data_IF_146882001836
#
_entry.id   IF_146882001836
#
_cell.length_a   1.000
_cell.length_b   1.000
_cell.length_c   1.000
_cell.angle_alpha   90.00
_cell.angle_beta   90.00
_cell.angle_gamma   90.00
#
_symmetry.space_group_name_H-M   'P 1'
#
loop_
_entity.id
_entity.type
_entity.pdbx_description
1 polymer ?
#
# COMPACT_ATOMS: atom_id res chain seq x y z
N UNK A 1 -17.94 -13.37 17.59
CA UNK A 1 -16.91 -14.17 17.42
C UNK A 1 -15.63 -13.91 16.57
N UNK A 2 -14.24 -13.71 16.90
CA UNK A 2 -12.93 -12.63 16.19
C UNK A 2 -12.94 -13.13 14.91
N UNK A 3 -13.70 -14.08 14.29
CA UNK A 3 -13.46 -14.28 12.47
C UNK A 3 -14.38 -13.35 12.12
N UNK A 4 -15.42 -13.14 12.51
CA UNK A 4 -16.83 -12.47 11.70
C UNK A 4 -16.03 -11.15 10.84
N UNK A 5 -14.80 -11.14 11.71
CA UNK A 5 -14.35 -9.72 11.72
C UNK A 5 -12.97 -9.27 10.32
N UNK A 6 -12.39 -10.27 10.42
CA UNK A 6 -11.16 -10.99 9.57
C UNK A 6 -11.98 -10.81 8.08
N UNK A 7 -11.68 -10.28 7.18
CA UNK A 7 -12.28 -10.60 5.84
C UNK A 7 -10.56 -10.86 4.90
N UNK A 8 -10.41 -11.74 4.35
CA UNK A 8 -9.81 -12.40 3.21
C UNK A 8 -9.44 -11.56 1.98
N UNK A 9 -8.94 -10.91 1.50
CA UNK A 9 -8.36 -10.42 0.12
C UNK A 9 -6.80 -11.23 -0.29
N UNK A 10 -7.65 -12.05 -1.63
CA UNK A 10 -6.74 -12.90 -2.30
C UNK A 10 -6.53 -12.86 -3.76
N UNK A 11 -6.82 -11.70 -4.20
CA UNK A 11 -6.49 -11.64 -5.57
C UNK A 11 -5.74 -10.70 -6.21
N UNK A 12 -4.72 -9.74 -5.32
CA UNK A 12 -4.09 -8.85 -5.50
C UNK A 12 -2.76 -8.91 -6.22
N UNK A 13 -2.71 -8.96 -7.22
CA UNK A 13 -1.48 -8.95 -8.21
C UNK A 13 0.11 -7.62 -7.79
N UNK A 14 -0.56 -6.75 -6.91
CA UNK A 14 0.18 -5.64 -6.63
C UNK A 14 -0.66 -4.70 -5.33
N UNK A 15 0.61 -3.72 -5.51
CA UNK A 15 0.37 -3.09 -4.05
C UNK A 15 -0.89 -1.80 -4.19
N UNK A 16 -1.28 -1.76 -5.52
CA UNK A 16 -2.09 -0.67 -5.72
C UNK A 16 -4.19 -1.50 -6.17
N UNK A 17 -3.48 -2.64 -6.40
CA UNK A 17 -5.24 -3.72 -6.29
C UNK A 17 -5.02 -4.18 -4.65
N UNK A 18 -4.03 -4.32 -4.22
CA UNK A 18 -4.61 -4.59 -2.39
C UNK A 18 -5.25 -3.31 -1.98
N UNK A 19 -5.03 -2.30 -2.20
CA UNK A 19 -5.49 -1.00 -1.48
C UNK A 19 -6.80 -1.12 -2.14
N UNK A 20 -6.71 -1.20 -3.44
CA UNK A 20 -8.08 -1.13 -3.97
C UNK A 20 -9.66 -2.15 -3.88
N UNK A 21 -9.11 -3.32 -3.61
CA UNK A 21 -9.79 -4.52 -3.27
C UNK A 21 -10.02 -3.96 -1.74
N UNK A 22 -8.80 -4.17 -0.73
CA UNK A 22 -9.48 -3.76 0.53
C UNK A 22 -10.41 -2.61 0.67
N UNK A 23 -10.15 -1.90 0.29
CA UNK A 23 -10.92 -0.46 0.01
C UNK A 23 -13.10 -1.10 -0.58
N UNK A 24 -12.84 -1.84 -1.19
CA UNK A 24 -14.33 -2.69 -1.63
C UNK A 24 -14.83 -3.72 -0.89
N UNK A 25 -13.64 -4.01 -0.09
CA UNK A 25 -14.37 -5.18 1.28
C UNK A 25 -14.43 -4.10 2.28
N UNK A 26 -14.23 -3.33 2.34
CA UNK A 26 -14.17 -2.35 3.65
C UNK A 26 -15.85 -1.33 3.44
N UNK A 27 -16.32 -0.89 2.48
CA UNK A 27 -16.88 -0.43 1.83
C UNK A 27 -18.64 -1.40 2.05
N UNK A 28 -18.12 -2.82 1.23
CA UNK A 28 -19.25 -3.77 1.13
C UNK A 28 -19.40 -4.40 2.58
N UNK A 29 -18.74 -4.16 3.50
CA UNK A 29 -18.66 -4.39 4.90
C UNK A 29 -19.44 -3.45 5.88
N UNK A 30 -19.45 -1.97 5.54
CA UNK A 30 -20.69 -1.11 5.86
C UNK A 30 -19.56 0.32 6.64
N UNK A 31 -18.00 -0.53 6.47
CA UNK A 31 -16.64 0.60 7.34
C UNK A 31 -16.66 2.01 6.54
N UNK A 32 -15.59 2.94 6.94
CA UNK A 32 -15.85 3.68 6.44
C UNK A 32 -13.89 4.05 5.89
N UNK A 33 -13.59 4.76 4.76
CA UNK A 33 -12.70 4.62 4.14
C UNK A 33 -11.42 5.93 4.63
N UNK A 34 -11.95 7.05 4.95
CA UNK A 34 -11.94 8.29 5.45
C UNK A 34 -11.15 8.75 6.60
N UNK A 35 -11.42 8.07 7.42
CA UNK A 35 -11.12 8.39 9.18
C UNK A 35 -10.82 7.80 9.71
N UNK A 36 -10.46 5.76 9.44
CA UNK A 36 -10.27 4.58 10.27
C UNK A 36 -9.39 3.73 9.46
N UNK A 37 -8.68 3.95 8.79
CA UNK A 37 -8.02 3.01 8.54
C UNK A 37 -6.53 2.73 8.42
N UNK A 38 -6.04 1.95 9.38
CA UNK A 38 -4.50 0.89 9.44
C UNK A 38 -4.34 0.11 8.02
N UNK A 39 -3.22 0.84 8.01
CA UNK A 39 -2.46 -0.35 7.07
C UNK A 39 -0.78 -0.78 7.55
N UNK A 40 -0.91 -1.89 7.98
CA UNK A 40 0.35 -2.70 8.63
C UNK A 40 0.87 -2.96 7.82
N UNK A 41 2.10 -3.07 7.18
CA UNK A 41 3.21 -2.73 6.30
C UNK A 41 4.68 -3.16 6.75
N UNK A 42 5.79 -3.81 6.11
CA UNK A 42 7.00 -3.36 6.59
C UNK A 42 7.30 -2.05 6.32
N UNK A 43 8.48 -1.45 6.73
CA UNK A 43 8.51 -0.18 6.65
C UNK A 43 9.16 0.81 5.26
N UNK A 44 9.75 -0.24 4.49
CA UNK A 44 9.81 0.41 3.44
C UNK A 44 8.78 0.49 2.31
N UNK A 45 8.19 -0.04 2.80
CA UNK A 45 7.20 -0.16 1.59
C UNK A 45 5.80 1.08 1.55
N UNK A 46 6.29 1.79 2.93
CA UNK A 46 5.13 2.82 3.67
C UNK A 46 5.01 4.30 2.71
N UNK A 47 6.00 4.56 2.04
CA UNK A 47 5.61 5.66 0.91
C UNK A 47 5.09 5.15 -0.01
N UNK A 48 5.36 4.25 -0.45
CA UNK A 48 4.45 3.67 -1.89
C UNK A 48 3.01 3.84 -1.12
N UNK A 49 2.69 2.74 -0.21
CA UNK A 49 0.96 2.61 0.29
C UNK A 49 0.47 4.29 0.51
N UNK A 50 1.59 5.11 1.05
CA UNK A 50 0.74 6.33 1.56
C UNK A 50 0.65 7.23 -0.31
N UNK A 51 1.09 6.79 -0.93
CA UNK A 51 1.48 7.49 -2.16
C UNK A 51 -0.38 7.10 -2.74
N UNK A 52 -0.19 5.55 -3.26
CA UNK A 52 -1.08 5.03 -3.55
C UNK A 52 -2.32 4.85 -3.48
N UNK A 53 -2.28 5.30 -2.09
CA UNK A 53 -3.58 5.75 -1.07
C UNK A 53 -4.14 6.83 -1.17
N UNK A 54 -3.53 7.61 -1.18
CA UNK A 54 -4.26 9.10 -1.72
C UNK A 54 -4.94 8.84 -3.01
N UNK A 55 -4.02 8.17 -3.80
CA UNK A 55 -4.87 7.98 -5.33
C UNK A 55 -6.00 6.61 -5.38
N UNK A 56 -5.95 6.07 -4.79
CA UNK A 56 -7.21 5.19 -4.47
C UNK A 56 -8.38 5.86 -3.57
N UNK A 57 -8.31 7.25 -2.96
CA UNK A 57 -9.37 8.04 -2.46
C UNK A 57 -9.33 7.86 -1.13
N UNK A 58 -8.61 6.87 -0.43
CA UNK A 58 -8.67 6.50 1.24
C UNK A 58 -7.38 7.42 2.00
N UNK A 59 -8.01 7.55 3.08
CA UNK A 59 -6.99 8.05 4.02
C UNK A 59 -6.66 6.73 5.26
N UNK A 60 -5.59 6.91 4.66
CA UNK A 60 -4.35 5.66 5.66
C UNK A 60 -3.79 5.97 6.54
N UNK A 61 -3.39 5.35 7.70
CA UNK A 61 -2.44 5.74 8.76
C UNK A 61 -1.67 4.64 8.26
N UNK A 62 -0.10 4.60 8.13
CA UNK A 62 1.12 3.66 8.06
C UNK A 62 0.99 3.19 9.38
N UNK A 63 1.60 2.08 9.93
CA UNK A 63 1.84 1.34 11.02
C UNK A 63 3.26 0.62 10.25
N UNK A 64 4.17 0.46 10.52
CA UNK A 64 5.90 0.08 10.77
C UNK A 64 5.50 -1.27 11.16
N UNK A 65 5.59 -2.32 10.30
CA UNK A 65 6.28 -3.44 10.87
C UNK A 65 7.91 -3.32 10.94
N UNK A 66 8.67 -3.73 12.01
CA UNK A 66 10.01 -4.02 11.34
C UNK A 66 10.38 -5.13 10.40
N UNK A 67 11.52 -3.95 9.71
CA UNK A 67 11.84 -4.91 8.93
C UNK A 67 13.39 -4.56 8.14
N UNK A 68 14.49 -4.95 8.11
CA UNK A 68 15.65 -5.09 8.31
C UNK A 68 16.19 -3.93 7.15
N UNK A 69 16.88 -2.79 7.35
CA UNK A 69 17.04 -1.68 7.52
C UNK A 69 17.91 -1.28 6.32
N UNK A 70 18.58 -2.72 6.05
CA UNK A 70 20.33 -2.85 5.21
C UNK A 70 19.57 -2.95 3.29
N UNK A 71 18.48 -3.90 3.34
CA UNK A 71 17.45 -3.97 2.31
C UNK A 71 17.03 -2.74 1.20
N UNK A 72 16.82 -1.89 2.08
CA UNK A 72 15.80 -0.73 1.41
C UNK A 72 16.55 0.60 1.12
N UNK A 73 17.68 0.69 1.01
CA UNK A 73 18.28 1.81 -0.14
C UNK A 73 18.29 1.47 -1.25
N UNK A 74 18.40 -0.19 -1.49
CA UNK A 74 19.08 -0.73 -2.89
C UNK A 74 17.65 -0.82 -3.30
N UNK A 75 16.70 -1.24 -3.08
CA UNK A 75 14.95 -1.46 -3.83
C UNK A 75 14.50 0.35 -4.18
N UNK A 76 14.69 1.18 -3.33
CA UNK A 76 14.45 2.46 -3.20
C UNK A 76 15.44 3.24 -4.58
N UNK A 77 16.62 3.12 -4.53
CA UNK A 77 17.58 3.31 -5.62
C UNK A 77 16.73 3.12 -6.92
N UNK A 78 17.19 1.27 -6.86
CA UNK A 78 16.78 0.91 -8.01
C UNK A 78 15.46 1.42 -8.85
N UNK A 79 13.91 2.07 -7.75
CA UNK A 79 12.89 2.37 -8.16
C UNK A 79 13.37 3.93 -8.69
N UNK A 80 14.15 4.76 -7.76
CA UNK A 80 14.81 5.99 -8.29
C UNK A 80 15.13 6.41 -10.10
N UNK A 81 15.96 5.02 -9.51
CA UNK A 81 16.96 5.27 -11.14
C UNK A 81 16.08 4.72 -12.54
N UNK A 82 15.07 3.86 -12.32
CA UNK A 82 14.03 3.32 -13.05
C UNK A 82 13.12 4.75 -13.48
N UNK A 83 12.48 5.09 -12.34
CA UNK A 83 11.68 6.45 -12.92
C UNK A 83 12.55 7.33 -13.75
N UNK A 84 13.42 8.18 -13.08
CA UNK A 84 14.63 8.38 -14.23
C UNK A 84 14.96 8.26 -15.48
N UNK A 85 15.16 6.81 -15.41
CA UNK A 85 15.49 6.55 -16.77
C UNK A 85 14.58 6.39 -17.71
N UNK A 86 13.21 6.25 -17.56
CA UNK A 86 11.78 6.29 -18.29
C UNK A 86 11.68 7.95 -18.64
N UNK A 87 11.62 8.74 -17.71
CA UNK A 87 11.45 10.58 -17.83
C UNK A 87 12.91 10.55 -19.14
N UNK A 88 13.97 9.97 -19.27
CA UNK A 88 14.91 10.04 -20.40
C UNK A 88 15.03 9.60 -21.49
N UNK A 89 14.10 8.56 -21.72
CA UNK A 89 14.59 7.63 -22.82
C UNK A 89 13.49 7.58 -23.37
N UNK A 90 11.89 7.92 -23.09
CA UNK A 90 10.95 7.77 -23.88
C UNK A 90 10.86 9.27 -24.67
N UNK A 91 11.77 9.52 -25.36
CA UNK A 91 11.50 10.67 -26.94
C UNK A 91 11.92 10.18 -27.94
#
# INVERSE_FOLDING_TARGET
MAAERIYLEDRASSTLENLRYSRDIILATGGNTDRGVAVVTSNFHLLRVRLLAKRVGMRVRCVPAPTPWYLLPNVCLREYFALIKSLLADW
#
